data_IF_520961771283
#
_entry.id   IF_520961771283
#
_cell.length_a   1.000
_cell.length_b   1.000
_cell.length_c   1.000
_cell.angle_alpha   90.00
_cell.angle_beta   90.00
_cell.angle_gamma   90.00
#
_symmetry.space_group_name_H-M   'P 1'
#
loop_
_entity.id
_entity.type
_entity.pdbx_description
1 polymer ?
#
# COMPACT_ATOMS: atom_id res chain seq x y z
N UNK A 1 6.17 -20.01 17.64
CA UNK A 1 7.02 -19.97 16.04
C UNK A 1 6.45 -18.54 15.46
N UNK A 2 6.95 -17.94 14.73
CA UNK A 2 6.48 -16.62 14.09
C UNK A 2 6.22 -16.91 12.23
N UNK A 3 4.94 -16.32 12.26
CA UNK A 3 4.29 -16.93 10.76
C UNK A 3 4.97 -16.16 9.51
N UNK A 4 5.27 -14.65 10.31
CA UNK A 4 6.20 -14.04 9.44
C UNK A 4 7.39 -13.43 9.97
N UNK A 5 8.55 -12.68 9.11
CA UNK A 5 9.83 -12.12 9.25
C UNK A 5 9.50 -10.63 9.01
N UNK A 6 10.25 -9.75 9.40
CA UNK A 6 10.42 -8.50 9.68
C UNK A 6 11.83 -7.76 8.91
N UNK A 7 11.78 -6.81 8.51
CA UNK A 7 13.00 -6.33 8.06
C UNK A 7 12.91 -4.66 7.95
N UNK A 8 14.03 -4.44 8.01
CA UNK A 8 14.10 -2.60 8.31
C UNK A 8 14.33 -2.03 6.94
N UNK A 9 13.42 -0.89 6.52
CA UNK A 9 13.52 -0.32 5.48
C UNK A 9 14.83 0.56 5.50
N UNK A 10 15.23 1.31 6.88
CA UNK A 10 15.73 2.13 6.64
C UNK A 10 16.05 2.17 8.06
N UNK A 11 17.39 2.69 8.91
CA UNK A 11 17.85 3.13 10.26
C UNK A 11 16.56 3.72 10.94
N UNK A 12 16.73 2.68 11.98
CA UNK A 12 15.35 2.75 12.64
C UNK A 12 15.88 2.23 14.50
N UNK A 13 14.96 2.69 15.26
CA UNK A 13 14.79 2.34 16.86
C UNK A 13 13.94 1.28 17.06
N UNK A 14 14.33 0.22 17.48
CA UNK A 14 13.00 -0.93 17.85
C UNK A 14 13.37 -1.22 19.42
N UNK A 15 12.28 -1.08 19.90
CA UNK A 15 11.90 -1.59 21.59
C UNK A 15 11.20 -2.70 21.71
N UNK A 16 12.11 -3.66 22.33
CA UNK A 16 11.44 -4.75 22.49
C UNK A 16 10.54 -4.79 23.48
N UNK A 17 9.38 -5.87 23.41
CA UNK A 17 8.18 -5.75 25.01
C UNK A 17 8.42 -7.12 24.74
N UNK A 18 8.57 -7.59 26.12
CA UNK A 18 8.67 -9.20 26.31
C UNK A 18 6.91 -9.51 26.26
N UNK A 19 6.73 -10.55 25.71
CA UNK A 19 5.02 -10.78 25.16
C UNK A 19 4.50 -11.15 26.63
N UNK A 20 4.84 -11.97 27.43
CA UNK A 20 4.51 -12.36 29.09
C UNK A 20 4.10 -10.64 29.63
N UNK A 21 5.57 -10.02 29.84
CA UNK A 21 5.21 -8.27 30.21
C UNK A 21 3.89 -7.44 29.87
N UNK A 22 4.18 -7.63 28.26
CA UNK A 22 2.73 -6.71 27.56
C UNK A 22 1.34 -7.58 28.04
N UNK A 23 1.43 -8.87 28.12
CA UNK A 23 0.32 -9.29 28.65
C UNK A 23 -0.55 -8.86 29.64
N UNK A 24 0.67 -9.14 30.89
CA UNK A 24 0.19 -8.41 32.27
C UNK A 24 -0.27 -7.11 32.46
N UNK A 25 0.74 -6.28 31.41
CA UNK A 25 0.21 -5.19 31.33
C UNK A 25 -1.23 -4.68 30.63
N UNK A 26 -1.26 -5.21 30.07
CA UNK A 26 -2.60 -5.07 29.47
C UNK A 26 -4.11 -5.75 30.09
N UNK A 27 -3.65 -6.52 31.17
CA UNK A 27 -4.33 -7.49 32.38
C UNK A 27 -4.48 -6.12 33.55
N UNK A 28 -3.62 -5.40 33.50
CA UNK A 28 -3.77 -4.25 35.11
C UNK A 28 -4.33 -3.00 34.04
N UNK A 29 -4.31 -2.64 32.95
CA UNK A 29 -4.67 -1.50 32.44
C UNK A 29 -5.83 -1.65 31.41
N UNK A 30 -6.72 -1.49 31.80
CA UNK A 30 -8.37 -1.80 31.22
C UNK A 30 -8.53 -1.09 29.93
N UNK A 31 -8.02 -0.31 29.69
CA UNK A 31 -7.82 1.70 29.22
C UNK A 31 -6.99 1.15 27.90
N UNK A 32 -5.83 0.97 28.04
CA UNK A 32 -4.58 0.08 27.29
C UNK A 32 -4.99 -1.22 25.95
N UNK A 33 -5.88 -2.19 27.22
CA UNK A 33 -6.42 -3.16 26.43
C UNK A 33 -7.91 -2.75 25.54
N UNK A 34 -8.22 -2.15 25.64
CA UNK A 34 -9.47 -1.30 24.67
C UNK A 34 -8.95 -0.75 23.49
N UNK A 35 -7.87 -0.08 23.71
CA UNK A 35 -7.27 0.73 22.69
C UNK A 35 -6.49 -0.19 21.48
N UNK A 36 -5.34 -1.57 22.34
CA UNK A 36 -5.21 -2.38 21.95
C UNK A 36 -5.98 -3.29 20.88
N UNK A 37 -7.20 -3.55 21.31
CA UNK A 37 -8.21 -4.22 20.64
C UNK A 37 -8.72 -3.66 19.98
N UNK A 38 -9.20 -2.32 19.53
CA UNK A 38 -9.55 -1.30 18.66
C UNK A 38 -8.27 -1.59 17.83
N UNK A 39 -7.31 -1.27 17.73
CA UNK A 39 -6.05 -1.12 17.18
C UNK A 39 -5.94 -2.46 16.27
N UNK A 40 -6.03 -3.64 16.83
CA UNK A 40 -6.28 -4.79 16.16
C UNK A 40 -7.30 -4.96 15.36
N UNK A 41 -8.35 -4.54 15.56
CA UNK A 41 -9.62 -4.83 14.79
C UNK A 41 -9.56 -4.08 13.45
N UNK A 42 -8.99 -2.68 13.66
CA UNK A 42 -8.75 -1.66 12.80
C UNK A 42 -7.79 -2.45 11.95
N UNK A 43 -6.79 -2.79 12.01
CA UNK A 43 -5.69 -3.77 11.57
C UNK A 43 -6.19 -4.51 10.81
N UNK A 44 -7.30 -5.75 11.31
CA UNK A 44 -8.06 -6.80 10.45
C UNK A 44 -9.21 -5.96 9.27
N UNK A 45 -9.74 -5.01 9.76
CA UNK A 45 -10.44 -4.72 8.82
C UNK A 45 -9.51 -3.45 7.47
N UNK A 46 -8.34 -3.02 7.79
CA UNK A 46 -7.72 -2.97 6.51
C UNK A 46 -7.09 -3.82 5.88
N UNK A 47 -6.89 -5.38 6.59
CA UNK A 47 -6.14 -6.20 5.45
C UNK A 47 -7.76 -7.18 5.13
N UNK A 48 -8.74 -6.86 5.47
CA UNK A 48 -10.02 -7.39 5.00
C UNK A 48 -10.67 -6.72 3.92
N UNK A 49 -10.03 -5.29 3.55
CA UNK A 49 -10.17 -4.38 2.73
C UNK A 49 -9.10 -4.58 1.34
N UNK A 50 -7.90 -4.50 1.79
CA UNK A 50 -6.88 -5.20 0.92
C UNK A 50 -7.31 -6.55 0.33
N UNK A 51 -7.58 -7.50 1.47
CA UNK A 51 -8.08 -8.73 0.49
C UNK A 51 -9.50 -8.33 -0.59
N UNK A 52 -10.40 -7.86 -0.61
CA UNK A 52 -11.25 -7.68 -1.07
C UNK A 52 -10.93 -6.76 -2.26
N UNK A 53 -10.46 -5.64 -1.88
CA UNK A 53 -9.66 -5.18 -3.05
C UNK A 53 -9.27 -5.73 -4.34
N UNK A 54 -8.23 -6.71 -3.82
CA UNK A 54 -7.13 -7.60 -4.71
C UNK A 54 -8.53 -8.76 -5.36
N UNK A 55 -9.22 -9.30 -4.12
CA UNK A 55 -10.54 -10.34 -4.79
C UNK A 55 -11.65 -9.39 -5.75
N UNK A 56 -11.40 -8.20 -5.74
CA UNK A 56 -12.41 -7.53 -6.85
C UNK A 56 -12.12 -7.20 -7.65
N UNK A 57 -10.68 -7.15 -7.30
CA UNK A 57 -9.97 -6.43 -8.81
C UNK A 57 -9.74 -7.92 -9.73
N UNK A 58 -10.32 -8.06 -11.06
CA UNK A 58 -10.16 -9.37 -11.97
C UNK A 58 -8.43 -9.11 -12.36
N UNK A 59 -8.42 -7.97 -12.76
CA UNK A 59 -6.60 -7.60 -13.53
C UNK A 59 -5.80 -7.05 -12.82
N UNK A 60 -5.04 -7.29 -13.16
CA UNK A 60 -3.45 -6.71 -12.54
C UNK A 60 -3.39 -5.50 -12.73
N UNK A 61 -4.11 -5.09 -13.27
CA UNK A 61 -4.09 -3.17 -14.34
C UNK A 61 -4.83 -2.92 -13.25
N UNK A 62 -6.31 -3.07 -13.05
CA UNK A 62 -7.01 -2.66 -11.86
C UNK A 62 -6.15 -2.96 -10.73
N UNK A 63 -5.73 -3.20 -10.33
CA UNK A 63 -4.90 -3.72 -8.96
C UNK A 63 -3.88 -2.78 -8.83
N UNK A 64 -2.75 -2.51 -9.69
CA UNK A 64 -1.81 -1.49 -9.87
C UNK A 64 -2.92 0.00 -10.22
N UNK A 65 -3.73 -0.15 -10.69
CA UNK A 65 -4.42 1.37 -10.59
C UNK A 65 -5.40 1.82 -9.20
N UNK A 66 -5.62 0.87 -8.86
CA UNK A 66 -6.27 1.15 -6.93
C UNK A 66 -5.08 1.18 -6.53
N UNK A 67 -4.13 0.92 -6.11
CA UNK A 67 -3.16 1.20 -5.15
C UNK A 67 -2.39 2.19 -5.65
N UNK A 68 -2.34 2.64 -7.42
CA UNK A 68 -1.86 4.05 -7.24
C UNK A 68 -2.94 5.37 -6.84
N UNK A 69 -4.18 4.80 -6.93
CA UNK A 69 -4.98 5.66 -6.17
C UNK A 69 -5.05 6.04 -4.92
N UNK A 70 -4.57 4.96 -3.84
CA UNK A 70 -5.10 5.07 -2.71
C UNK A 70 -3.78 6.03 -2.33
N UNK A 71 -2.73 5.68 -2.81
CA UNK A 71 -1.47 6.30 -2.42
C UNK A 71 -1.65 7.76 -3.10
N UNK A 72 -1.97 7.90 -3.83
CA UNK A 72 -2.39 9.71 -4.82
C UNK A 72 -3.33 10.12 -3.63
N UNK A 73 -3.75 9.76 -2.49
CA UNK A 73 -4.68 10.48 -1.75
C UNK A 73 -4.34 10.86 -0.92
N UNK A 74 -2.68 10.64 -0.43
CA UNK A 74 -1.43 11.40 0.55
C UNK A 74 -0.52 12.09 -0.48
N UNK A 75 -0.80 12.70 -1.32
CA UNK A 75 0.19 13.39 -2.44
C UNK A 75 0.14 14.52 -2.68
N UNK A 76 0.73 15.53 -2.62
CA UNK A 76 0.38 16.99 -3.49
C UNK A 76 0.12 17.36 -4.70
N UNK A 77 -1.26 18.20 -4.88
CA UNK A 77 -1.66 18.91 -5.98
C UNK A 77 -0.43 19.59 -6.81
N UNK A 78 -0.02 19.26 -8.09
CA UNK A 78 0.98 19.87 -9.04
C UNK A 78 0.17 21.25 -9.85
N UNK A 79 0.95 22.13 -9.90
CA UNK A 79 0.42 23.15 -10.40
C UNK A 79 -0.08 23.19 -11.53
N UNK A 80 0.42 21.96 -11.88
CA UNK A 80 -0.05 21.50 -13.98
C UNK A 80 -1.18 20.59 -14.45
N UNK A 81 -2.14 20.26 -12.62
CA UNK A 81 -3.14 19.34 -12.81
C UNK A 81 -2.83 18.22 -12.46
N UNK A 82 -1.64 17.01 -12.12
CA UNK A 82 -1.50 15.92 -11.60
C UNK A 82 -0.81 15.68 -10.53
N UNK A 83 -1.23 14.67 -9.91
CA UNK A 83 -0.77 14.21 -8.45
C UNK A 83 1.01 13.46 -8.48
N UNK A 84 1.47 14.23 -7.67
CA UNK A 84 3.15 13.89 -7.67
C UNK A 84 3.59 13.42 -6.12
N UNK A 85 3.50 11.98 -6.37
CA UNK A 85 4.22 11.65 -4.66
C UNK A 85 5.58 10.56 -5.09
N UNK A 86 6.19 10.60 -4.03
CA UNK A 86 7.54 10.16 -3.62
C UNK A 86 7.21 8.59 -3.86
N UNK A 87 7.49 7.77 -4.49
CA UNK A 87 7.31 6.31 -4.46
C UNK A 87 8.76 5.50 -4.80
N UNK A 88 8.57 5.10 -3.37
CA UNK A 88 9.98 4.63 -3.48
C UNK A 88 10.11 2.87 -4.32
N UNK A 89 9.12 2.32 -4.13
CA UNK A 89 9.29 0.89 -4.59
C UNK A 89 9.80 0.64 -5.59
N UNK A 90 10.31 -0.60 -5.59
CA UNK A 90 11.20 -1.63 -7.03
C UNK A 90 9.56 -2.12 -7.30
N UNK A 91 9.90 -2.58 -8.49
CA UNK A 91 8.71 -3.07 -9.37
C UNK A 91 8.46 -4.46 -8.41
N UNK A 92 9.44 -4.98 -8.14
CA UNK A 92 9.36 -6.50 -7.46
C UNK A 92 8.75 -6.05 -5.74
N UNK A 93 8.72 -5.20 -5.32
CA UNK A 93 7.85 -5.10 -4.76
C UNK A 93 6.46 -4.71 -4.64
N UNK A 94 6.04 -4.00 -5.54
CA UNK A 94 4.77 -3.63 -6.28
C UNK A 94 4.00 -4.96 -6.30
N UNK A 95 5.08 -6.21 -7.02
CA UNK A 95 4.78 -6.82 -8.05
C UNK A 95 4.28 -7.65 -6.50
N UNK A 96 4.84 -8.39 -4.91
CA UNK A 96 4.41 -8.63 -4.30
C UNK A 96 2.97 -8.30 -3.54
N UNK A 97 3.44 -6.92 -3.55
CA UNK A 97 1.70 -5.87 -2.82
C UNK A 97 0.75 -6.32 -4.12
N UNK A 98 0.78 -6.44 -4.86
CA UNK A 98 -0.92 -6.74 -5.75
C UNK A 98 -0.75 -8.04 -6.10
N UNK A 99 -0.21 -8.62 -6.03
CA UNK A 99 -0.30 -10.48 -5.73
C UNK A 99 0.06 -10.83 -7.87
N UNK A 100 1.43 -10.15 -8.27
CA UNK A 100 1.60 -10.37 -9.96
C UNK A 100 3.37 -10.67 -10.10
N UNK A 101 3.69 -10.49 -11.22
CA UNK A 101 5.41 -11.04 -11.59
C UNK A 101 5.71 -8.84 -11.37
N UNK A 102 7.18 -9.02 -11.55
CA UNK A 102 7.62 -7.68 -11.54
C UNK A 102 7.56 -7.95 -13.55
N UNK A 103 7.43 -8.35 -13.95
CA UNK A 103 7.60 -8.31 -15.47
C UNK A 103 6.08 -7.63 -15.93
N UNK A 104 4.78 -8.38 -15.31
CA UNK A 104 3.45 -7.94 -15.18
C UNK A 104 3.86 -6.03 -15.06
N UNK A 105 4.11 -6.22 -13.94
CA UNK A 105 4.46 -4.36 -13.26
C UNK A 105 4.94 -3.78 -14.23
N UNK A 106 5.68 -3.79 -14.68
CA UNK A 106 6.58 -3.44 -15.91
C UNK A 106 6.15 -2.57 -16.67
N UNK A 107 5.69 -4.09 -17.47
CA UNK A 107 4.25 -4.16 -18.44
C UNK A 107 3.88 -2.58 -18.49
N UNK A 108 2.71 -2.90 -17.42
CA UNK A 108 1.70 -1.65 -16.82
C UNK A 108 2.35 -0.78 -16.91
N UNK A 109 3.23 -0.24 -16.09
CA UNK A 109 3.49 1.31 -15.97
C UNK A 109 4.01 1.31 -17.65
N UNK A 110 4.90 0.82 -18.24
CA UNK A 110 5.20 0.96 -19.83
C UNK A 110 3.98 1.76 -20.69
N UNK A 111 2.73 0.32 -20.28
CA UNK A 111 1.21 0.71 -21.20
C UNK A 111 0.39 2.55 -20.41
N UNK A 112 0.75 2.53 -19.07
CA UNK A 112 0.39 3.35 -18.39
C UNK A 112 1.21 4.48 -19.18
N UNK A 113 2.43 4.90 -18.96
CA UNK A 113 3.19 5.91 -19.70
C UNK A 113 2.65 6.21 -21.07
N UNK A 114 2.73 5.43 -22.02
CA UNK A 114 2.39 5.28 -23.34
C UNK A 114 0.81 5.92 -23.05
N UNK A 115 -0.31 5.21 -22.99
CA UNK A 115 -1.56 5.85 -22.58
C UNK A 115 -1.46 7.54 -21.80
N UNK A 116 -0.61 8.02 -21.55
CA UNK A 116 0.24 9.36 -20.81
C UNK A 116 -1.15 9.16 -19.13
N UNK A 117 -1.45 8.28 -18.65
CA UNK A 117 -2.20 8.03 -17.25
C UNK A 117 -1.54 8.20 -16.38
N UNK A 118 -0.28 7.54 -16.41
CA UNK A 118 0.87 8.05 -15.20
C UNK A 118 2.04 7.51 -16.06
N UNK A 119 3.35 8.32 -14.80
CA UNK A 119 4.50 8.01 -15.56
C UNK A 119 5.42 8.12 -13.97
N UNK A 120 6.36 6.82 -14.06
CA UNK A 120 7.50 6.54 -12.79
C UNK A 120 8.72 7.01 -13.79
N UNK A 121 9.07 8.27 -12.90
CA UNK A 121 10.52 8.84 -12.93
C UNK A 121 11.28 8.85 -12.17
N UNK A 122 12.04 7.62 -12.50
CA UNK A 122 13.31 7.35 -10.41
C UNK A 122 12.14 6.72 -9.50
N UNK A 123 12.47 7.73 -8.31
CA UNK A 123 10.98 7.31 -7.58
C UNK A 123 9.89 8.32 -7.41
N UNK A 124 9.97 8.92 -8.35
CA UNK A 124 8.70 9.63 -8.49
C UNK A 124 7.76 9.35 -9.31
N UNK A 125 6.34 9.27 -8.93
CA UNK A 125 5.29 8.75 -9.65
C UNK A 125 4.32 9.93 -9.61
N UNK A 126 4.19 10.32 -11.24
CA UNK A 126 3.12 11.49 -11.60
C UNK A 126 2.08 11.05 -12.47
N UNK A 127 0.88 11.49 -11.74
CA UNK A 127 -0.87 10.43 -12.17
C UNK A 127 -0.90 12.19 -13.04
N UNK A 128 -1.00 12.06 -14.29
CA UNK A 128 -1.64 12.71 -15.33
C UNK A 128 -2.78 12.89 -15.43
N UNK A 129 -3.48 11.42 -15.56
CA UNK A 129 -5.01 11.57 -15.54
C UNK A 129 -5.80 10.53 -14.77
N UNK A 130 -6.08 10.94 -12.97
CA UNK A 130 -6.73 10.03 -12.76
C UNK A 130 -7.79 9.95 -12.73
N UNK A 131 -8.86 10.60 -13.93
CA UNK A 131 -9.97 9.87 -14.05
C UNK A 131 -9.97 8.30 -15.10
N UNK A 132 -8.93 8.53 -15.67
CA UNK A 132 -8.69 7.26 -16.64
C UNK A 132 -7.78 5.97 -15.39
N UNK A 133 -7.61 6.62 -14.69
CA UNK A 133 -6.99 5.17 -13.95
C UNK A 133 -8.06 4.79 -12.91
N UNK A 134 -9.23 6.03 -12.82
CA UNK A 134 -10.19 5.51 -11.92
C UNK A 134 -11.25 4.79 -12.66
N UNK A 135 -11.24 4.99 -13.68
CA UNK A 135 -11.93 4.07 -14.97
C UNK A 135 -11.70 2.68 -14.63
N UNK A 136 -9.96 2.29 -14.73
CA UNK A 136 -9.67 1.17 -15.02
C UNK A 136 -9.74 0.60 -13.36
N UNK A 137 -9.18 1.40 -12.46
CA UNK A 137 -9.86 0.69 -11.09
C UNK A 137 -11.26 0.56 -10.57
N UNK A 138 -11.95 0.78 -11.40
CA UNK A 138 -13.57 -0.10 -11.74
C UNK A 138 -13.99 -0.77 -12.69
N UNK A 139 -13.09 -1.61 -13.47
CA UNK A 139 -13.47 -2.14 -14.73
C UNK A 139 -13.40 -3.23 -14.57
#
# INVERSE_FOLDING_TARGET
PYKATAETLDPCQIAFIERQAFLRYLGNHPETCLRVAEHLSNNYRATFEQVRSLGLSHTAAEKLARMLLDWSCEGELHATGGYRLRFTLTHEEIAQMIGTSRETVTRLFSEFKHKRIATLKGSILLIHDRASLQKIAHS
#
